data_IF_580663773110
#
_entry.id   IF_580663773110
#
_cell.length_a   1.000
_cell.length_b   1.000
_cell.length_c   1.000
_cell.angle_alpha   90.00
_cell.angle_beta   90.00
_cell.angle_gamma   90.00
#
_symmetry.space_group_name_H-M   'P 1'
#
loop_
_entity.id
_entity.type
_entity.pdbx_description
1 polymer ?
#
# COMPACT_ATOMS: atom_id res chain seq x y z
N UNK A 1 2.73 1.32 23.38
CA UNK A 1 3.51 0.60 22.57
C UNK A 1 3.82 0.35 20.90
N UNK A 2 2.35 0.12 20.88
CA UNK A 2 2.40 -0.01 18.54
C UNK A 2 2.40 1.18 18.62
N UNK A 3 1.97 2.19 19.14
CA UNK A 3 2.47 3.43 18.62
C UNK A 3 3.29 4.03 18.53
N UNK A 4 4.09 3.69 19.46
CA UNK A 4 5.72 4.44 19.83
C UNK A 4 6.60 3.41 18.86
N UNK A 5 6.17 2.27 18.41
CA UNK A 5 6.62 1.60 17.61
C UNK A 5 6.57 2.44 16.23
N UNK A 6 5.70 2.84 15.55
CA UNK A 6 5.27 3.13 14.34
C UNK A 6 5.74 4.94 14.80
N UNK A 7 6.19 5.49 15.83
CA UNK A 7 6.55 6.57 15.71
C UNK A 7 8.03 6.68 15.44
N UNK A 8 8.65 5.25 15.91
CA UNK A 8 10.00 5.11 16.12
C UNK A 8 10.54 4.24 14.75
N UNK A 9 9.54 3.68 14.17
CA UNK A 9 9.84 2.75 12.96
C UNK A 9 9.26 3.26 11.64
N UNK A 10 8.51 3.85 11.60
CA UNK A 10 7.87 4.20 10.70
C UNK A 10 6.48 3.52 10.00
N UNK A 11 6.48 2.48 10.45
CA UNK A 11 5.31 1.49 10.24
C UNK A 11 4.26 0.57 11.47
N UNK A 12 3.88 -0.30 11.16
CA UNK A 12 3.52 -1.16 12.05
C UNK A 12 3.26 -2.49 11.40
N UNK A 13 3.60 -3.58 11.85
CA UNK A 13 3.52 -4.73 11.12
C UNK A 13 3.68 -5.82 11.67
N UNK A 14 2.81 -7.36 11.73
CA UNK A 14 1.69 -7.58 10.91
C UNK A 14 0.51 -7.02 12.68
N UNK A 15 -0.58 -6.50 11.25
CA UNK A 15 -1.92 -6.26 12.13
C UNK A 15 -2.91 -6.61 11.61
N UNK A 16 -4.07 -7.81 12.25
CA UNK A 16 -4.93 -8.76 11.39
C UNK A 16 -6.27 -7.20 11.35
N UNK A 17 -6.11 -7.76 9.67
CA UNK A 17 -7.71 -6.58 9.51
C UNK A 17 -8.75 -7.37 9.07
N UNK A 18 -8.52 -8.42 8.50
CA UNK A 18 -9.49 -9.04 7.97
C UNK A 18 -9.53 -10.68 7.96
N UNK A 19 -10.12 -11.63 8.26
CA UNK A 19 -9.94 -12.80 8.36
C UNK A 19 -9.46 -13.82 6.91
N UNK A 20 -8.79 -14.86 7.64
CA UNK A 20 -8.29 -15.65 5.91
C UNK A 20 -9.75 -15.80 4.86
N UNK A 21 -10.66 -16.09 5.23
CA UNK A 21 -12.12 -16.39 4.25
C UNK A 21 -12.23 -15.26 3.77
N UNK A 22 -12.23 -13.66 4.63
CA UNK A 22 -12.77 -12.56 3.75
C UNK A 22 -11.14 -12.33 2.64
N UNK A 23 -10.26 -12.17 3.29
CA UNK A 23 -9.62 -12.17 2.69
C UNK A 23 -9.36 -13.21 0.92
N UNK A 24 -10.24 -14.33 1.35
CA UNK A 24 -10.41 -15.55 0.14
C UNK A 24 -11.34 -14.97 -0.84
N UNK A 25 -12.17 -14.30 -0.16
CA UNK A 25 -13.63 -14.15 -0.90
C UNK A 25 -13.35 -12.89 -1.85
N UNK A 26 -12.12 -11.87 -1.49
CA UNK A 26 -11.88 -11.30 -1.85
C UNK A 26 -10.79 -11.22 -3.22
N UNK A 27 -10.22 -12.34 -3.19
CA UNK A 27 -9.01 -12.61 -3.92
C UNK A 27 -10.44 -13.60 -5.32
N UNK A 28 -10.92 -14.54 -4.61
CA UNK A 28 -12.16 -14.97 -6.13
C UNK A 28 -12.83 -13.92 -6.37
N UNK A 29 -13.21 -12.73 -5.81
CA UNK A 29 -14.06 -11.80 -6.70
C UNK A 29 -12.97 -10.98 -7.70
N UNK A 30 -11.56 -10.60 -6.99
CA UNK A 30 -10.46 -10.17 -7.81
C UNK A 30 -10.35 -11.38 -9.04
N UNK A 31 -10.27 -12.08 -9.16
CA UNK A 31 -9.79 -13.50 -9.95
C UNK A 31 -11.53 -13.68 -11.58
N UNK A 32 -12.85 -13.70 -10.45
CA UNK A 32 -14.16 -13.20 -11.31
C UNK A 32 -13.84 -12.21 -12.09
N UNK A 33 -13.50 -11.07 -11.77
CA UNK A 33 -13.46 -9.78 -12.13
C UNK A 33 -12.54 -10.11 -13.14
N UNK A 34 -11.43 -10.45 -13.37
CA UNK A 34 -10.13 -10.82 -14.26
C UNK A 34 -11.07 -11.47 -15.43
N UNK A 35 -11.34 -12.85 -15.09
CA UNK A 35 -12.08 -13.75 -15.95
C UNK A 35 -12.97 -13.26 -16.97
N UNK A 36 -13.73 -12.34 -16.18
CA UNK A 36 -15.17 -11.78 -17.19
C UNK A 36 -14.77 -10.56 -17.82
N UNK A 37 -13.63 -9.57 -17.08
CA UNK A 37 -12.99 -8.07 -17.72
C UNK A 37 -11.60 -8.12 -17.55
N UNK A 38 -10.77 -8.87 -18.54
CA UNK A 38 -9.65 -8.90 -18.59
C UNK A 38 -8.74 -7.69 -18.44
N UNK A 39 -9.52 -6.55 -18.90
CA UNK A 39 -8.54 -5.70 -18.44
C UNK A 39 -8.85 -4.65 -17.38
N UNK A 40 -10.02 -5.26 -16.61
CA UNK A 40 -10.43 -4.49 -16.07
C UNK A 40 -9.54 -3.90 -15.10
N UNK A 41 -8.75 -4.88 -14.05
CA UNK A 41 -7.35 -4.22 -12.97
C UNK A 41 -6.46 -3.98 -13.62
N UNK A 42 -5.92 -3.87 -14.87
CA UNK A 42 -4.76 -3.51 -15.71
C UNK A 42 -4.38 -2.36 -15.59
N UNK A 43 -2.65 -2.03 -15.17
CA UNK A 43 -2.67 -0.66 -15.28
C UNK A 43 -3.35 0.08 -14.72
N UNK A 44 -3.92 1.44 -14.96
CA UNK A 44 -4.62 2.38 -14.27
C UNK A 44 -5.78 1.78 -13.92
N UNK A 45 -6.27 0.89 -14.58
CA UNK A 45 -8.11 0.52 -13.71
C UNK A 45 -7.96 -0.21 -12.48
N UNK A 46 -6.09 -0.46 -11.91
CA UNK A 46 -6.41 -1.04 -10.53
C UNK A 46 -6.47 0.14 -9.42
N UNK A 47 -6.42 1.31 -9.91
CA UNK A 47 -7.02 2.26 -8.67
C UNK A 47 -8.40 2.93 -8.54
N UNK A 48 -8.56 3.02 -7.68
CA UNK A 48 -9.84 3.69 -7.12
C UNK A 48 -11.00 2.44 -7.10
N UNK A 49 -10.40 1.38 -6.92
CA UNK A 49 -11.41 -0.14 -7.24
C UNK A 49 -12.45 0.00 -6.30
N UNK A 50 -12.28 0.64 -4.68
CA UNK A 50 -13.39 0.74 -4.04
C UNK A 50 -14.57 1.78 -4.63
N UNK A 51 -14.47 2.84 -5.29
CA UNK A 51 -15.69 2.88 -5.96
C UNK A 51 -16.78 2.36 -6.59
N UNK A 52 -16.06 1.36 -7.37
CA UNK A 52 -16.36 0.71 -8.53
C UNK A 52 -16.64 -0.79 -8.12
N UNK A 53 -16.66 -1.10 -7.07
CA UNK A 53 -16.56 -2.25 -6.44
C UNK A 53 -17.24 -2.49 -4.55
N UNK A 54 -18.40 -3.05 -4.14
CA UNK A 54 -18.74 -3.02 -2.84
C UNK A 54 -17.74 -3.71 -2.16
N UNK A 55 -17.37 -5.29 -2.67
CA UNK A 55 -16.09 -5.25 -1.85
C UNK A 55 -15.12 -4.78 -1.78
N UNK A 56 -14.55 -3.96 -2.21
CA UNK A 56 -13.08 -3.19 -1.99
C UNK A 56 -13.89 -1.85 -0.92
N UNK A 57 -14.92 -1.52 -1.29
CA UNK A 57 -15.43 -0.42 -0.50
C UNK A 57 -15.47 -1.07 0.69
N UNK A 58 -16.36 -2.17 1.29
CA UNK A 58 -16.04 -2.70 2.03
C UNK A 58 -15.37 -3.01 3.04
N UNK A 59 -13.85 -3.32 2.45
CA UNK A 59 -12.05 -3.43 2.97
C UNK A 59 -12.01 -2.28 3.42
N UNK A 60 -12.26 -0.94 3.11
CA UNK A 60 -11.91 0.37 3.37
C UNK A 60 -12.85 0.92 4.62
N UNK A 61 -13.92 0.28 4.71
CA UNK A 61 -14.40 0.94 5.55
C UNK A 61 -14.50 -0.51 6.84
N UNK A 62 -13.73 -1.39 6.84
CA UNK A 62 -13.91 -2.53 8.05
C UNK A 62 -13.14 -1.52 9.13
N UNK A 63 -13.94 -2.27 10.14
CA UNK A 63 -13.27 -1.95 11.56
C UNK A 63 -12.67 -2.20 11.92
N UNK A 64 -11.50 -3.61 11.78
CA UNK A 64 -10.18 -3.09 12.59
C UNK A 64 -9.45 -2.48 11.93
N UNK A 65 -9.42 -1.88 10.50
CA UNK A 65 -8.86 -1.23 9.90
C UNK A 65 -9.05 0.27 10.19
N UNK A 66 -10.09 0.71 10.61
CA UNK A 66 -10.55 2.46 10.69
C UNK A 66 -10.12 2.67 12.18
N UNK A 67 -10.23 1.37 13.16
CA UNK A 67 -9.51 1.46 14.63
C UNK A 67 -8.16 2.01 14.66
N UNK A 68 -7.33 1.12 13.84
CA UNK A 68 -6.41 0.75 13.57
C UNK A 68 -5.49 2.70 13.42
N UNK A 69 -6.09 2.86 12.27
CA UNK A 69 -6.21 4.24 11.35
C UNK A 69 -6.50 5.67 12.72
N UNK A 70 -7.61 5.29 13.09
CA UNK A 70 -7.81 6.44 13.77
C UNK A 70 -6.83 6.37 15.35
N UNK A 71 -6.39 5.25 15.52
CA UNK A 71 -5.35 5.62 16.57
C UNK A 71 -3.42 6.61 16.45
N UNK A 72 -4.09 6.39 14.87
CA UNK A 72 -2.38 7.38 14.39
C UNK A 72 -3.19 8.64 14.21
N UNK A 73 -4.09 8.67 13.27
CA UNK A 73 -4.39 10.17 12.67
C UNK A 73 -5.86 10.55 12.98
N UNK A 74 -6.38 9.90 14.18
CA UNK A 74 -7.32 10.54 15.26
C UNK A 74 -9.21 10.52 14.45
N UNK A 75 -10.04 10.73 14.57
CA UNK A 75 -11.23 10.39 14.22
C UNK A 75 -12.15 11.03 12.94
N UNK A 76 -11.09 11.73 12.66
CA UNK A 76 -12.39 12.48 11.24
C UNK A 76 -11.12 11.82 10.15
N UNK A 77 -11.70 10.88 9.52
CA UNK A 77 -10.80 9.89 8.30
C UNK A 77 -11.30 10.40 7.11
N UNK A 78 -10.61 10.26 5.63
CA UNK A 78 -10.97 10.81 4.78
C UNK A 78 -10.22 9.68 3.85
N UNK A 79 -10.95 8.58 3.30
CA UNK A 79 -10.01 8.17 2.42
C UNK A 79 -10.17 8.74 0.87
N UNK A 80 -8.49 8.67 0.50
CA UNK A 80 -7.85 9.16 -0.68
C UNK A 80 -7.85 8.93 -1.90
N UNK A 81 -7.94 7.47 -1.90
CA UNK A 81 -8.06 6.68 -2.89
C UNK A 81 -7.18 4.97 -2.22
N UNK A 82 -7.35 3.67 -3.61
CA UNK A 82 -7.12 2.22 -3.57
C UNK A 82 -6.33 1.73 -4.98
N UNK A 83 -5.47 1.18 -4.38
CA UNK A 83 -4.94 0.14 -5.57
C UNK A 83 -4.57 -0.96 -5.46
N UNK A 84 -4.77 -1.89 -6.68
CA UNK A 84 -4.47 -3.39 -6.31
C UNK A 84 -3.09 -3.39 -6.97
N UNK A 85 -2.22 -3.81 -6.39
CA UNK A 85 -0.86 -4.58 -6.72
C UNK A 85 -0.69 -6.03 -6.41
N UNK A 86 -0.79 -6.61 -8.32
CA UNK A 86 -0.90 -8.02 -7.99
C UNK A 86 0.69 -8.08 -8.81
N UNK A 87 1.00 -9.24 -8.44
CA UNK A 87 2.17 -9.58 -8.78
C UNK A 87 2.06 -11.36 -9.14
N UNK A 88 1.82 -11.58 -10.43
CA UNK A 88 2.15 -12.63 -10.60
C UNK A 88 3.19 -13.89 -10.73
N UNK A 89 2.91 -15.25 -10.75
CA UNK A 89 3.85 -16.40 -10.46
C UNK A 89 5.11 -15.45 -11.54
N UNK A 90 6.38 -15.40 -11.25
CA UNK A 90 7.37 -15.61 -12.05
C UNK A 90 7.63 -14.14 -12.84
N UNK A 91 6.34 -13.57 -12.94
CA UNK A 91 6.66 -12.00 -13.40
C UNK A 91 7.50 -10.96 -12.90
N UNK A 92 8.17 -10.07 -13.96
CA UNK A 92 9.10 -9.60 -13.37
C UNK A 92 8.75 -8.41 -12.91
N UNK A 93 7.66 -7.98 -12.12
CA UNK A 93 6.58 -6.63 -11.30
C UNK A 93 7.47 -6.35 -9.99
N UNK A 94 8.14 -5.52 -10.23
CA UNK A 94 8.37 -4.92 -8.79
C UNK A 94 7.73 -3.34 -8.70
N UNK A 95 8.02 -3.34 -7.46
CA UNK A 95 7.95 -1.73 -6.89
C UNK A 95 9.12 -0.85 -6.77
N UNK A 96 9.50 0.17 -6.85
CA UNK A 96 11.10 1.02 -6.69
C UNK A 96 10.82 1.38 -5.29
N UNK A 97 11.60 1.59 -5.00
CA UNK A 97 11.82 2.21 -3.41
C UNK A 97 11.61 3.48 -3.77
N UNK A 98 10.81 3.86 -3.05
CA UNK A 98 10.47 5.40 -3.29
C UNK A 98 9.45 5.96 -1.84
N UNK A 99 8.78 7.06 -1.20
CA UNK A 99 7.93 7.78 -0.26
C UNK A 99 6.64 8.13 -0.74
N UNK A 100 5.44 7.50 -0.38
CA UNK A 100 4.53 8.11 -0.82
C UNK A 100 3.94 9.35 -0.78
N UNK A 101 4.13 10.04 0.12
CA UNK A 101 4.13 11.75 0.61
C UNK A 101 4.97 12.62 -1.23
N UNK A 102 5.96 11.71 -1.54
CA UNK A 102 6.31 12.58 -3.29
C UNK A 102 5.23 12.63 -4.06
N UNK A 103 4.10 11.21 -4.04
CA UNK A 103 3.20 11.33 -5.19
C UNK A 103 2.37 11.98 -4.74
N UNK A 104 1.74 12.26 -3.26
CA UNK A 104 0.49 12.55 -3.06
C UNK A 104 0.35 14.09 -2.14
N UNK A 105 1.24 14.62 -1.93
CA UNK A 105 1.14 16.11 -1.85
C UNK A 105 0.74 16.77 -0.68
N UNK A 106 0.35 16.44 -0.03
CA UNK A 106 -0.33 16.19 0.84
C UNK A 106 0.56 16.69 2.17
N UNK A 107 0.28 17.88 2.71
CA UNK A 107 0.67 18.46 4.12
C UNK A 107 0.14 19.08 5.09
N UNK A 108 -0.09 19.04 6.51
CA UNK A 108 0.66 18.05 7.29
C UNK A 108 0.90 16.80 7.14
N UNK A 109 2.26 15.52 6.97
CA UNK A 109 1.69 14.76 6.80
C UNK A 109 0.72 13.71 7.57
N UNK A 110 -0.32 14.18 8.69
CA UNK A 110 -1.05 13.39 8.91
C UNK A 110 -1.95 12.91 8.38
N UNK A 111 -1.57 11.51 7.43
CA UNK A 111 -1.96 10.58 6.91
C UNK A 111 -1.15 8.84 6.88
N UNK A 112 -1.92 7.96 6.60
CA UNK A 112 -1.23 6.77 6.64
C UNK A 112 -1.34 5.81 5.46
N UNK A 113 -0.50 5.28 4.69
CA UNK A 113 -1.03 4.24 4.09
C UNK A 113 -1.39 2.39 4.76
N UNK A 114 -2.44 2.42 4.07
CA UNK A 114 -2.55 0.84 4.75
C UNK A 114 -3.01 -0.17 3.71
N UNK A 115 -1.72 -1.60 3.84
CA UNK A 115 -1.10 -2.09 2.78
C UNK A 115 -2.22 -3.75 3.20
N UNK A 116 -3.43 -4.48 2.95
CA UNK A 116 -3.96 -5.34 3.34
C UNK A 116 -3.38 -6.43 2.66
N UNK A 117 -2.68 -7.76 2.94
CA UNK A 117 -3.03 -8.81 2.77
C UNK A 117 -3.73 -9.50 1.79
N UNK A 118 -4.00 -9.62 0.51
CA UNK A 118 -5.00 -10.44 -0.12
C UNK A 118 -4.80 -12.47 0.10
N UNK A 119 -3.24 -12.12 -0.45
CA UNK A 119 -2.60 -13.79 -0.38
C UNK A 119 -1.69 -13.13 0.63
N UNK A 120 -0.82 -14.00 1.15
CA UNK A 120 0.24 -14.34 1.60
C UNK A 120 1.32 -13.63 1.22
N UNK A 121 2.13 -12.72 2.07
CA UNK A 121 3.08 -12.11 1.54
C UNK A 121 4.56 -12.33 2.41
N UNK A 122 5.57 -12.58 1.27
CA UNK A 122 6.74 -13.17 2.51
C UNK A 122 7.82 -12.56 1.22
N UNK A 123 8.73 -13.22 1.97
CA UNK A 123 10.58 -12.38 0.42
C UNK A 123 10.14 -13.07 -0.52
N UNK A 124 9.70 -14.42 -0.63
CA UNK A 124 9.85 -15.00 -1.87
C UNK A 124 8.94 -14.91 -3.02
N UNK A 125 7.36 -14.56 -2.29
CA UNK A 125 6.89 -13.44 -2.98
C UNK A 125 6.86 -12.22 -3.50
N UNK A 126 7.85 -11.95 -3.28
CA UNK A 126 8.16 -10.31 -3.27
C UNK A 126 7.52 -9.61 -2.30
N UNK A 127 7.69 -9.67 -1.26
CA UNK A 127 6.77 -8.90 -0.14
C UNK A 127 7.27 -7.24 -0.12
N UNK A 128 6.36 -6.40 0.57
CA UNK A 128 7.34 -5.15 0.86
C UNK A 128 8.42 -5.23 1.54
N UNK A 129 9.41 -4.14 1.72
CA UNK A 129 10.62 -4.14 2.16
C UNK A 129 10.19 -2.46 2.53
N UNK A 130 10.70 -2.31 3.88
CA UNK A 130 10.79 -0.50 4.84
C UNK A 130 12.00 -0.69 5.35
N UNK A 131 12.59 0.99 5.15
CA UNK A 131 13.48 1.49 5.74
C UNK A 131 12.96 1.93 6.85
N UNK A 132 13.37 1.43 8.27
CA UNK A 132 13.02 1.91 9.20
C UNK A 132 13.77 2.97 9.98
N UNK A 133 12.37 4.27 10.25
CA UNK A 133 13.51 5.41 10.80
C UNK A 133 13.40 6.36 10.00
N UNK A 134 13.48 5.99 8.49
CA UNK A 134 13.56 7.01 7.42
C UNK A 134 12.48 8.00 7.03
N UNK A 135 11.36 7.90 7.66
CA UNK A 135 10.07 8.77 7.82
C UNK A 135 10.66 10.53 8.72
N UNK A 136 11.59 9.76 9.37
CA UNK A 136 12.29 10.75 10.42
C UNK A 136 13.25 11.92 9.49
N UNK A 137 13.68 11.45 8.48
CA UNK A 137 14.63 12.40 7.61
C UNK A 137 13.63 12.81 6.44
N UNK A 138 14.02 14.53 5.62
CA UNK A 138 13.72 14.56 4.45
C UNK A 138 13.11 14.02 3.49
N UNK A 139 12.11 14.38 2.53
CA UNK A 139 11.90 13.38 1.31
C UNK A 139 13.18 13.10 0.54
N UNK A 140 13.36 12.63 -0.03
CA UNK A 140 14.87 11.55 -0.68
C UNK A 140 14.59 12.30 -2.08
N UNK A 141 15.57 12.75 -2.57
CA UNK A 141 15.27 12.76 -3.78
C UNK A 141 15.09 11.61 -4.75
N UNK A 142 13.89 11.45 -5.62
CA UNK A 142 13.30 10.17 -6.89
C UNK A 142 13.31 11.16 -8.07
N UNK A 143 14.19 10.07 -8.49
CA UNK A 143 14.18 9.80 -10.42
C UNK A 143 13.01 9.47 -10.68
N UNK A 144 12.74 9.61 -12.27
CA UNK A 144 11.83 9.69 -12.58
C UNK A 144 12.44 8.34 -13.63
N UNK A 145 11.98 6.69 -13.48
CA UNK A 145 12.30 5.67 -14.20
C UNK A 145 10.92 4.64 -14.46
N UNK A 146 11.13 4.99 -16.22
CA UNK A 146 9.55 4.54 -16.57
C UNK A 146 9.98 2.84 -17.25
N UNK A 147 10.23 2.16 -15.90
CA UNK A 147 10.36 0.50 -16.21
C UNK A 147 8.98 0.11 -16.15
N UNK A 148 8.76 -0.82 -17.36
CA UNK A 148 7.45 -1.13 -18.07
C UNK A 148 7.04 -2.31 -16.79
N UNK A 149 7.81 -3.19 -16.12
CA UNK A 149 7.92 -3.78 -15.15
C UNK A 149 7.55 -2.91 -13.65
N UNK A 150 8.47 -1.58 -13.49
CA UNK A 150 7.72 -1.59 -12.26
C UNK A 150 6.13 -0.93 -12.34
N UNK A 151 5.69 -1.67 -11.16
CA UNK A 151 4.45 -1.31 -11.13
C UNK A 151 4.11 0.20 -10.66
N UNK A 152 4.42 1.10 -10.18
CA UNK A 152 4.30 2.59 -10.15
C UNK A 152 4.24 3.19 -11.46
N UNK A 153 3.10 3.54 -11.71
CA UNK A 153 2.71 4.27 -12.88
C UNK A 153 3.49 5.48 -12.89
N UNK A 154 4.12 6.48 -12.40
CA UNK A 154 5.24 7.44 -12.76
C UNK A 154 6.60 7.24 -12.38
N UNK A 155 6.65 6.19 -12.08
CA UNK A 155 8.54 5.73 -12.28
C UNK A 155 9.42 6.11 -11.40
N UNK A 156 8.53 6.68 -10.04
CA UNK A 156 9.59 7.39 -9.39
C UNK A 156 10.48 6.69 -8.37
N UNK A 157 11.58 6.59 -8.19
CA UNK A 157 12.74 5.69 -7.82
C UNK A 157 14.18 6.71 -7.05
N UNK A 158 13.85 5.66 -5.34
CA UNK A 158 15.15 6.27 -4.90
C UNK A 158 16.21 5.13 -4.95
N UNK A 159 17.30 6.01 -5.85
CA UNK A 159 18.37 4.86 -6.10
C UNK A 159 19.64 4.55 -4.71
N UNK A 160 20.01 3.19 -4.92
CA UNK A 160 21.19 3.04 -3.98
C UNK A 160 20.81 2.95 -2.38
N UNK A 161 19.36 2.22 -2.00
CA UNK A 161 18.36 2.11 -0.91
C UNK A 161 19.61 0.73 -0.74
N UNK A 162 19.88 0.32 0.24
CA UNK A 162 20.60 -0.76 0.93
C UNK A 162 19.75 -1.88 1.42
N UNK A 163 19.68 -2.78 0.93
CA UNK A 163 18.79 -3.84 1.44
C UNK A 163 18.74 -4.73 2.89
N UNK A 164 20.42 -4.79 3.01
CA UNK A 164 20.35 -5.28 4.28
C UNK A 164 19.87 -4.02 5.44
N UNK A 165 20.14 -2.96 5.03
CA UNK A 165 19.35 -1.57 5.93
C UNK A 165 17.40 -1.77 6.33
N UNK A 166 17.11 -2.58 5.28
CA UNK A 166 15.65 -2.80 4.99
C UNK A 166 14.58 -4.04 5.77
N UNK A 167 14.10 -3.79 6.37
CA UNK A 167 13.16 -4.67 6.99
C UNK A 167 11.76 -5.51 6.07
N UNK A 168 12.05 -6.68 6.16
CA UNK A 168 10.68 -7.23 5.36
C UNK A 168 9.54 -7.04 5.85
N UNK A 169 8.79 -6.93 5.36
CA UNK A 169 7.24 -6.84 5.38
C UNK A 169 6.06 -8.12 5.50
N UNK A 170 6.48 -9.01 7.03
CA UNK A 170 5.91 -10.74 6.15
C UNK A 170 4.76 -10.80 6.69
N UNK A 171 3.34 -11.41 5.86
CA UNK A 171 2.09 -10.95 6.33
C UNK A 171 1.24 -12.27 5.97
N UNK A 172 0.51 -12.98 6.44
CA UNK A 172 -0.59 -13.88 6.40
C UNK A 172 -1.53 -13.11 5.62
N UNK A 173 -2.48 -13.81 4.74
CA UNK A 173 -4.41 -13.32 4.63
C UNK A 173 -4.52 -13.07 5.50
N UNK A 174 -5.09 -11.28 5.48
CA UNK A 174 -6.04 -10.68 6.27
C UNK A 174 -5.60 -9.94 7.14
N UNK A 175 -3.71 -9.91 6.82
CA UNK A 175 -2.88 -8.89 7.93
C UNK A 175 -2.75 -7.94 7.00
N UNK A 176 -2.62 -6.95 7.97
CA UNK A 176 -2.13 -5.72 7.15
C UNK A 176 -1.15 -4.97 7.43
N UNK A 177 -0.05 -4.43 7.31
CA UNK A 177 0.81 -2.75 7.54
C UNK A 177 0.55 -1.63 7.56
N UNK A 178 0.28 -0.89 8.31
CA UNK A 178 0.24 0.66 8.24
C UNK A 178 2.03 1.29 7.89
N UNK A 179 1.78 2.32 7.12
CA UNK A 179 2.67 2.85 7.38
C UNK A 179 2.69 4.37 7.03
N UNK A 180 3.48 4.96 7.56
CA UNK A 180 3.78 6.49 7.79
C UNK A 180 3.93 6.95 6.00
N UNK A 181 3.40 8.24 5.27
CA UNK A 181 3.75 8.91 3.92
C UNK A 181 5.52 8.94 3.90
N UNK A 182 5.87 9.24 4.69
CA UNK A 182 7.71 9.88 4.35
C UNK A 182 8.47 7.79 4.44
N UNK A 183 7.58 6.89 4.94
CA UNK A 183 9.00 5.84 4.98
C UNK A 183 9.27 4.94 3.45
N UNK A 184 10.68 5.23 3.36
CA UNK A 184 11.32 4.51 2.24
C UNK A 184 10.83 3.06 2.46
N UNK A 185 9.86 2.97 0.96
CA UNK A 185 9.60 1.30 1.03
C UNK A 185 9.51 0.93 -0.99
N UNK A 186 9.65 -0.92 -0.95
CA UNK A 186 9.40 -0.99 -2.04
C UNK A 186 9.59 -2.46 -2.30
N UNK A 187 9.64 -2.99 -3.31
CA UNK A 187 9.27 -4.46 -3.10
C UNK A 187 9.99 -5.49 -4.31
N UNK A 188 10.60 -6.68 -4.11
CA UNK A 188 11.56 -7.37 -5.21
C UNK A 188 10.14 -7.88 -6.33
N UNK A 189 10.84 -9.02 -6.55
CA UNK A 189 9.51 -9.70 -7.50
C UNK A 189 9.27 -10.48 -6.81
N UNK A 190 8.42 -11.62 -7.43
CA UNK A 190 7.36 -13.02 -7.61
C UNK A 190 8.01 -14.33 -7.75
N UNK A 191 8.54 -14.94 -7.11
CA UNK A 191 9.96 -16.09 -7.27
C UNK A 191 8.72 -17.30 -7.29
N UNK A 192 7.80 -17.27 -6.80
CA UNK A 192 6.76 -18.15 -6.23
C UNK A 192 6.14 -18.58 -6.92
N UNK A 193 5.04 -19.71 -6.70
CA UNK A 193 4.31 -20.15 -7.63
C UNK A 193 2.60 -20.09 -7.21
N UNK A 194 2.44 -18.70 -6.72
CA UNK A 194 1.37 -18.49 -6.27
C UNK A 194 0.91 -17.04 -6.87
N UNK A 195 -0.09 -16.24 -6.52
CA UNK A 195 -0.13 -14.84 -6.91
C UNK A 195 0.38 -13.84 -5.46
N UNK A 196 0.77 -13.03 -5.78
CA UNK A 196 0.64 -12.03 -4.50
C UNK A 196 0.25 -10.83 -4.59
N UNK A 197 -0.87 -10.61 -3.83
CA UNK A 197 -1.92 -9.71 -4.03
C UNK A 197 -1.97 -8.66 -2.54
N UNK A 198 -2.22 -7.75 -3.23
CA UNK A 198 -2.29 -6.46 -2.08
C UNK A 198 -3.38 -5.53 -2.31
N UNK A 199 -3.91 -5.38 -1.44
CA UNK A 199 -4.95 -4.23 -1.24
C UNK A 199 -4.32 -3.01 -1.18
N UNK A 200 -3.97 -1.74 -0.95
CA UNK A 200 -3.84 -0.54 -0.50
C UNK A 200 -4.46 0.27 -0.64
N UNK A 201 -4.87 0.90 0.80
CA UNK A 201 -5.70 2.01 0.54
C UNK A 201 -4.60 2.85 0.50
N UNK A 202 -4.31 4.23 -0.24
CA UNK A 202 -3.60 4.74 -0.38
C UNK A 202 -3.86 6.59 0.31
N UNK A 203 -3.73 6.39 1.64
CA UNK A 203 -3.54 7.24 2.33
C UNK A 203 -5.44 7.62 2.57
N UNK A 204 -5.38 7.11 4.28
CA UNK A 204 -6.02 7.39 5.07
C UNK A 204 -6.10 8.69 5.70
N UNK A 205 -6.62 10.07 5.48
CA UNK A 205 -6.17 11.37 5.85
C UNK A 205 -6.92 11.77 6.90
N UNK A 206 -6.52 12.13 7.77
CA UNK A 206 -6.42 12.95 9.26
C UNK A 206 -7.46 14.88 8.93
N UNK A 207 -7.37 15.37 10.57
CA UNK A 207 -7.60 16.64 10.01
C UNK A 207 -6.31 17.28 9.47
N UNK A 208 -7.01 18.38 9.21
CA UNK A 208 -5.66 19.58 8.87
C UNK A 208 -4.67 19.19 8.12
N UNK A 209 -5.16 18.89 7.19
CA UNK A 209 -3.96 18.31 5.80
C UNK A 209 -4.53 18.97 4.57
N UNK A 210 -3.98 19.78 3.99
CA UNK A 210 -4.01 20.53 2.89
C UNK A 210 -3.23 19.73 1.77
N UNK A 211 -3.72 20.01 0.17
CA UNK A 211 -2.89 19.85 -1.05
C UNK A 211 -2.06 20.61 -1.58
N UNK A 212 -0.81 20.21 -1.41
CA UNK A 212 0.27 21.36 -1.83
C UNK A 212 1.11 21.09 -3.25
N UNK A 213 0.61 19.82 -3.39
CA UNK A 213 1.14 19.89 -4.78
C UNK A 213 0.11 19.29 -5.68
N UNK A 214 -0.52 19.52 -7.13
CA UNK A 214 -1.10 18.82 -7.76
C UNK A 214 -2.76 19.11 -7.53
N UNK A 215 -3.52 18.71 -8.21
CA UNK A 215 -5.01 18.24 -7.56
C UNK A 215 -5.23 17.04 -7.51
N UNK A 216 -6.27 16.65 -6.34
CA UNK A 216 -6.74 15.45 -5.93
C UNK A 216 -7.96 16.18 -6.05
N UNK A 217 -8.85 14.65 -6.34
CA UNK A 217 -10.00 14.34 -5.93
C UNK A 217 -10.35 13.51 -4.67
N UNK A 218 -10.75 14.26 -3.83
CA UNK A 218 -10.73 13.26 -2.41
C UNK A 218 -12.59 12.97 -2.82
N UNK A 219 -12.91 11.64 -2.36
CA UNK A 219 -14.59 11.82 -2.03
C UNK A 219 -14.59 11.81 -0.61
N UNK A 220 -15.83 12.34 -0.15
CA UNK A 220 -16.19 12.33 0.98
C UNK A 220 -17.13 11.55 1.24
#
# INVERSE_FOLDING_TARGET
EQLDYYKNKGYISPVDALTSIEAKEIRDEIEKIEKNWPKALKGINRNYVHLISPVFNKVCLNKNILDAVESIIGKNILICGTTLFIKNPKEEGFVSFHQDAKYIGLEPHNWVTVWVAITDANEKNGCMRMLPGSHKENLKHHEENFDENNLLTRGQTIKNVSLDKTEPVVLKAGQMSLHHPKIVHGSGLNYSDDRRIGFVIQSYIGSNVDQVLGKMYVQK
#
